data_IF_915186781705
#
_entry.id   IF_915186781705
#
_cell.length_a   1.000
_cell.length_b   1.000
_cell.length_c   1.000
_cell.angle_alpha   90.00
_cell.angle_beta   90.00
_cell.angle_gamma   90.00
#
_symmetry.space_group_name_H-M   'P 1'
#
loop_
_entity.id
_entity.type
_entity.pdbx_description
1 polymer ?
#
# COMPACT_ATOMS: atom_id res chain seq x y z
N UNK A 1 -30.06 -6.56 3.57
CA UNK A 1 -28.90 -6.32 2.83
C UNK A 1 -27.85 -6.37 3.95
N UNK A 2 -27.05 -6.83 4.69
CA UNK A 2 -25.99 -6.70 5.64
C UNK A 2 -25.35 -6.25 5.27
N UNK A 3 -24.79 -5.15 5.73
CA UNK A 3 -23.34 -4.47 5.58
C UNK A 3 -22.45 -5.32 5.99
N UNK A 4 -21.59 -5.52 4.57
CA UNK A 4 -20.29 -6.50 4.99
C UNK A 4 -20.02 -5.73 5.99
N UNK A 5 -20.07 -6.32 7.14
CA UNK A 5 -19.07 -6.18 8.38
C UNK A 5 -17.39 -7.16 7.41
N UNK A 6 -17.10 -6.88 6.49
CA UNK A 6 -15.77 -7.34 5.98
C UNK A 6 -14.64 -6.96 6.69
N UNK A 7 -13.98 -7.88 7.56
CA UNK A 7 -12.99 -7.45 7.96
C UNK A 7 -11.56 -7.01 7.53
N UNK A 8 -11.48 -5.76 8.08
CA UNK A 8 -10.49 -4.88 6.97
C UNK A 8 -9.00 -5.62 7.29
N UNK A 9 -9.07 -6.85 7.84
CA UNK A 9 -7.91 -7.69 7.42
C UNK A 9 -7.68 -8.35 6.51
N UNK A 10 -9.02 -9.38 6.97
CA UNK A 10 -9.44 -9.74 5.51
C UNK A 10 -9.41 -9.28 3.95
N UNK A 11 -10.08 -7.81 4.03
CA UNK A 11 -9.88 -7.09 2.95
C UNK A 11 -8.70 -7.01 2.34
N UNK A 12 -7.75 -6.62 2.80
CA UNK A 12 -6.46 -6.17 2.69
C UNK A 12 -5.33 -7.38 2.14
N UNK A 13 -5.64 -8.67 2.90
CA UNK A 13 -5.31 -9.79 2.38
C UNK A 13 -5.61 -10.33 1.34
N UNK A 14 -7.53 -10.16 1.14
CA UNK A 14 -7.69 -10.47 -0.57
C UNK A 14 -7.24 -9.47 -1.71
N UNK A 15 -7.14 -8.11 -1.35
CA UNK A 15 -6.77 -6.99 -2.19
C UNK A 15 -5.43 -6.17 -2.31
N UNK A 16 -4.77 -7.21 -1.89
CA UNK A 16 -2.68 -6.87 -1.36
C UNK A 16 -2.30 -6.48 -2.57
N UNK A 17 -2.22 -7.16 -3.75
CA UNK A 17 -2.21 -6.97 -5.13
C UNK A 17 -2.48 -5.54 -5.67
N UNK A 18 -3.95 -5.48 -5.72
CA UNK A 18 -4.88 -3.92 -6.13
C UNK A 18 -4.49 -3.09 -5.40
N UNK A 19 -3.75 -2.90 -3.87
CA UNK A 19 -3.50 -2.22 -2.99
C UNK A 19 -2.08 -1.39 -3.66
N UNK A 20 -1.33 -2.51 -3.90
CA UNK A 20 -0.20 -1.86 -4.18
C UNK A 20 0.25 -1.36 -5.59
N UNK A 21 -0.56 -2.06 -6.75
CA UNK A 21 -1.18 -1.39 -7.41
C UNK A 21 -1.64 0.08 -8.02
N UNK A 22 -2.34 0.42 -6.84
CA UNK A 22 -2.72 1.95 -6.57
C UNK A 22 -1.50 2.32 -6.34
N UNK A 23 -1.18 2.12 -4.83
CA UNK A 23 -0.06 3.16 -4.24
C UNK A 23 1.30 3.35 -5.68
N UNK A 24 1.66 2.30 -6.52
CA UNK A 24 2.81 2.55 -7.39
C UNK A 24 2.27 3.24 -8.71
N UNK A 25 1.14 2.99 -9.33
CA UNK A 25 0.53 3.69 -10.57
C UNK A 25 -0.81 4.08 -10.35
N UNK A 26 -1.56 5.17 -9.29
CA UNK A 26 -2.65 5.39 -9.21
C UNK A 26 -1.92 7.28 -9.98
N UNK A 27 -3.00 8.24 -10.01
CA UNK A 27 -3.08 9.42 -10.53
C UNK A 27 -3.24 10.21 -9.08
N UNK A 28 -4.33 9.94 -8.53
CA UNK A 28 -5.08 10.23 -7.39
C UNK A 28 -3.89 9.97 -6.09
N UNK A 29 -3.38 11.17 -5.58
CA UNK A 29 -2.99 11.00 -4.28
C UNK A 29 -3.55 10.84 -2.83
N UNK A 30 -4.91 11.09 -2.58
CA UNK A 30 -5.47 10.76 -1.58
C UNK A 30 -5.95 8.96 -2.03
N UNK A 31 -6.10 8.57 -3.23
CA UNK A 31 -6.58 7.19 -3.03
C UNK A 31 -5.21 6.52 -3.01
N UNK A 32 -4.15 7.09 -3.29
CA UNK A 32 -2.72 6.43 -2.87
C UNK A 32 -2.44 6.28 -1.37
N UNK A 33 -2.85 7.56 -0.87
CA UNK A 33 -2.50 7.51 0.81
C UNK A 33 -3.55 7.04 1.20
N UNK A 34 -4.71 6.58 0.99
CA UNK A 34 -5.48 5.62 1.98
C UNK A 34 -5.07 3.62 1.26
N UNK A 35 -4.91 3.77 0.05
CA UNK A 35 -3.79 2.41 -0.23
C UNK A 35 -3.36 2.07 0.81
N UNK A 36 -1.88 3.14 0.78
CA UNK A 36 -1.16 2.53 1.81
C UNK A 36 -1.52 2.78 3.50
N UNK A 37 -2.28 3.27 4.05
CA UNK A 37 -2.54 3.43 5.02
C UNK A 37 -3.86 2.18 5.46
N UNK A 38 -4.01 1.79 4.60
CA UNK A 38 -4.72 0.56 4.70
C UNK A 38 -3.75 -0.94 4.88
N UNK A 39 -2.69 -0.67 4.02
CA UNK A 39 -1.30 -1.80 4.37
C UNK A 39 -0.90 -1.81 5.22
N UNK A 40 -0.99 -0.11 5.96
CA UNK A 40 0.33 -0.01 7.48
C UNK A 40 -0.72 -0.57 8.35
N UNK A 41 -2.00 -0.12 8.43
CA UNK A 41 -2.81 -0.89 9.21
C UNK A 41 -3.23 -2.56 9.10
N UNK A 42 -3.52 -2.97 8.49
CA UNK A 42 -4.05 -4.05 8.37
C UNK A 42 -3.42 -5.13 7.68
N UNK A 43 -2.05 -4.76 6.67
CA UNK A 43 -1.36 -5.53 6.40
C UNK A 43 -0.16 -6.63 6.90
N UNK A 44 0.72 -7.48 6.27
CA UNK A 44 1.46 -8.02 7.10
C UNK A 44 2.56 -7.64 6.99
N UNK A 45 3.29 -8.41 8.12
CA UNK A 45 4.93 -7.79 8.35
C UNK A 45 5.63 -7.66 6.89
N UNK A 46 5.72 -8.74 5.95
CA UNK A 46 6.30 -8.97 4.78
C UNK A 46 5.91 -7.81 3.67
N UNK A 47 4.72 -7.61 3.56
CA UNK A 47 3.94 -5.89 2.79
C UNK A 47 4.73 -5.03 3.24
N UNK A 48 5.13 -4.59 4.41
CA UNK A 48 5.23 -3.39 5.10
C UNK A 48 6.57 -3.18 4.74
N UNK A 49 7.65 -4.41 5.27
CA UNK A 49 9.01 -4.06 4.74
C UNK A 49 9.03 -4.36 3.30
N UNK A 50 8.51 -4.78 2.34
CA UNK A 50 8.79 -4.73 0.62
C UNK A 50 8.69 -3.10 0.65
N UNK A 51 7.14 -2.69 1.11
CA UNK A 51 7.02 -1.09 0.71
C UNK A 51 7.98 -0.33 1.30
N UNK A 52 9.06 -0.33 2.41
CA UNK A 52 9.76 0.16 2.96
C UNK A 52 10.92 0.77 2.35
N UNK A 53 11.06 -0.88 1.78
CA UNK A 53 12.76 -1.41 0.58
C UNK A 53 12.15 -0.76 -0.37
N UNK A 54 11.27 -0.50 -1.01
CA UNK A 54 10.77 0.12 -2.50
C UNK A 54 10.58 1.95 -2.33
N UNK A 55 10.63 2.16 -1.35
CA UNK A 55 10.29 3.11 -0.64
C UNK A 55 12.22 4.01 -0.30
N UNK A 56 12.83 3.62 -0.44
CA UNK A 56 14.20 3.60 0.00
C UNK A 56 15.08 3.99 -1.19
N UNK A 57 14.77 2.68 -2.02
CA UNK A 57 15.42 2.14 -3.98
C UNK A 57 14.97 3.79 -4.63
N UNK A 58 13.48 4.53 -4.10
CA UNK A 58 13.03 5.39 -4.53
C UNK A 58 14.00 6.81 -4.19
N UNK A 59 14.08 6.48 -3.17
CA UNK A 59 14.92 7.66 -2.36
C UNK A 59 16.05 8.12 -2.84
N UNK A 60 17.09 6.66 -3.07
CA UNK A 60 18.38 6.48 -3.60
C UNK A 60 18.47 7.00 -5.15
N UNK A 61 17.77 6.74 -5.77
CA UNK A 61 17.20 6.94 -7.10
C UNK A 61 17.26 8.58 -7.68
N UNK A 62 16.26 9.15 -6.36
CA UNK A 62 16.56 10.67 -6.62
C UNK A 62 17.51 10.98 -6.06
N UNK A 63 17.92 10.88 -4.87
CA UNK A 63 19.48 11.44 -4.58
C UNK A 63 20.52 11.27 -5.79
N UNK A 64 20.65 9.89 -6.44
CA UNK A 64 21.58 9.73 -7.74
C UNK A 64 21.36 11.09 -8.83
N UNK A 65 20.20 11.07 -8.74
CA UNK A 65 19.54 12.44 -10.04
C UNK A 65 19.83 13.68 -9.86
N UNK A 66 20.57 14.24 -8.65
CA UNK A 66 20.47 15.25 -7.87
C UNK A 66 21.98 15.79 -8.29
#
# INVERSE_FOLDING_TARGET
MSEADSDPDQYVQENKDTLVRIIKHGDDKFVRGLALAAIIRYGDEPLLHDIEHEIDRAKQDMEERV
#
